data_IF_306336334956
#
_entry.id   IF_306336334956
#
_cell.length_a   1.000
_cell.length_b   1.000
_cell.length_c   1.000
_cell.angle_alpha   90.00
_cell.angle_beta   90.00
_cell.angle_gamma   90.00
#
_symmetry.space_group_name_H-M   'P 1'
#
loop_
_entity.id
_entity.type
_entity.pdbx_description
1 polymer ?
#
# COMPACT_ATOMS: atom_id res chain seq x y z
N UNK A 1 -8.37 -36.13 15.41
CA UNK A 1 -8.15 -35.97 13.84
C UNK A 1 -8.30 -36.83 13.38
N UNK A 2 -7.92 -36.15 11.46
CA UNK A 2 -7.84 -37.75 10.69
C UNK A 2 -6.09 -37.46 10.44
N UNK A 3 -5.73 -38.53 9.58
CA UNK A 3 -4.52 -38.80 9.17
C UNK A 3 -4.37 -38.34 7.80
N UNK A 4 -3.38 -37.32 7.60
CA UNK A 4 -3.27 -36.70 5.80
C UNK A 4 -2.80 -37.43 4.82
N UNK A 5 -2.67 -38.95 5.07
CA UNK A 5 -2.44 -40.06 4.27
C UNK A 5 -3.51 -40.85 3.97
N UNK A 6 -4.09 -41.42 4.85
CA UNK A 6 -5.12 -42.55 4.68
C UNK A 6 -6.77 -42.07 5.13
N UNK A 7 -6.63 -40.74 5.59
CA UNK A 7 -7.79 -40.67 6.14
C UNK A 7 -8.86 -40.72 7.51
N UNK A 8 -7.86 -41.93 7.72
CA UNK A 8 -8.57 -42.96 8.99
C UNK A 8 -8.69 -41.74 10.23
N UNK A 9 -8.97 -41.98 11.07
CA UNK A 9 -9.44 -41.26 12.64
C UNK A 9 -7.72 -41.93 13.09
N UNK A 10 -7.26 -40.64 13.91
CA UNK A 10 -5.91 -40.28 15.06
C UNK A 10 -6.55 -39.87 16.16
N UNK A 11 -5.73 -40.28 17.11
CA UNK A 11 -5.77 -39.83 18.41
C UNK A 11 -4.82 -38.36 18.69
N UNK A 12 -4.68 -37.56 19.73
CA UNK A 12 -4.03 -36.09 19.45
C UNK A 12 -2.84 -36.21 19.93
N UNK A 13 -2.12 -37.49 20.44
CA UNK A 13 -0.24 -37.59 20.72
C UNK A 13 -0.20 -38.67 19.97
N UNK A 14 -0.70 -39.36 18.42
CA UNK A 14 -0.81 -40.10 18.04
C UNK A 14 1.06 -39.54 17.01
N UNK A 15 1.56 -40.01 17.12
CA UNK A 15 2.87 -39.52 16.65
C UNK A 15 3.35 -40.64 15.20
N UNK A 16 2.15 -41.38 15.29
CA UNK A 16 2.32 -42.36 14.13
C UNK A 16 0.87 -42.74 13.62
N UNK A 17 0.43 -42.58 12.31
CA UNK A 17 -0.65 -42.98 12.05
C UNK A 17 -0.80 -44.74 12.13
N UNK A 18 -1.78 -45.27 12.61
CA UNK A 18 -2.34 -46.39 13.27
C UNK A 18 -2.75 -47.21 11.96
N UNK A 19 -3.28 -46.61 11.32
CA UNK A 19 -4.17 -47.62 9.76
C UNK A 19 -2.86 -47.83 8.58
N UNK A 20 -2.02 -46.54 8.51
CA UNK A 20 -0.94 -46.07 7.56
C UNK A 20 0.43 -46.48 7.87
N UNK A 21 0.74 -46.34 9.19
CA UNK A 21 2.21 -46.08 9.81
C UNK A 21 3.17 -45.29 9.29
N UNK A 22 2.02 -43.80 9.10
CA UNK A 22 3.25 -42.54 8.30
C UNK A 22 3.26 -42.12 9.81
N UNK A 23 4.21 -41.47 9.32
CA UNK A 23 4.78 -40.85 10.67
C UNK A 23 4.07 -39.21 10.46
N UNK A 24 3.65 -38.63 11.84
CA UNK A 24 2.59 -37.90 11.88
C UNK A 24 3.49 -36.61 12.88
N UNK A 25 3.77 -35.17 11.87
CA UNK A 25 4.66 -33.84 12.13
C UNK A 25 3.61 -32.83 12.27
N UNK A 26 3.24 -32.32 13.44
CA UNK A 26 2.61 -31.26 13.34
C UNK A 26 3.65 -29.66 13.39
N UNK A 27 3.27 -29.25 12.01
CA UNK A 27 4.47 -28.09 11.80
C UNK A 27 3.80 -27.05 12.32
N UNK A 28 3.94 -26.09 12.89
CA UNK A 28 3.03 -24.92 13.77
C UNK A 28 2.97 -23.92 12.76
N UNK A 29 4.13 -23.93 11.72
CA UNK A 29 3.51 -22.62 10.94
C UNK A 29 4.08 -23.76 9.09
N UNK A 30 3.39 -22.92 7.69
CA UNK A 30 3.85 -23.72 6.55
C UNK A 30 5.65 -23.23 6.26
N UNK A 31 5.98 -24.54 6.14
CA UNK A 31 7.20 -24.52 5.81
C UNK A 31 7.51 -24.00 4.75
N UNK A 32 7.28 -23.49 4.09
CA UNK A 32 7.02 -22.37 2.65
C UNK A 32 6.14 -21.22 2.86
N UNK A 33 5.69 -19.87 2.22
CA UNK A 33 4.43 -19.26 2.55
C UNK A 33 4.18 -19.71 0.70
N UNK A 34 4.65 -20.24 0.08
CA UNK A 34 4.45 -20.61 -1.44
C UNK A 34 3.60 -21.46 -1.88
N UNK A 35 3.31 -22.34 -0.31
CA UNK A 35 2.29 -23.54 -0.50
C UNK A 35 0.67 -23.42 0.04
N UNK A 36 0.49 -22.20 0.30
CA UNK A 36 -0.75 -21.49 0.53
C UNK A 36 -0.90 -21.18 -0.45
N UNK A 37 -2.77 -21.03 -0.62
CA UNK A 37 -3.76 -20.83 -1.87
C UNK A 37 -3.60 -19.38 -1.66
N UNK A 38 -3.73 -19.09 -2.97
CA UNK A 38 -3.51 -17.33 -3.22
C UNK A 38 -2.21 -17.26 -2.99
N UNK A 39 -1.20 -17.57 -2.86
CA UNK A 39 0.28 -17.18 -2.35
C UNK A 39 0.40 -16.36 -4.14
N UNK A 40 0.60 -17.03 -5.34
CA UNK A 40 1.11 -16.19 -6.63
C UNK A 40 0.09 -14.85 -6.62
N UNK A 41 -1.12 -15.12 -6.33
CA UNK A 41 -1.51 -13.26 -6.17
C UNK A 41 -1.33 -12.48 -5.14
N UNK A 42 -0.50 -12.89 -4.10
CA UNK A 42 -0.46 -11.98 -3.04
C UNK A 42 1.04 -11.37 -3.57
N UNK A 43 1.86 -12.62 -4.15
CA UNK A 43 3.08 -12.37 -4.38
C UNK A 43 2.97 -11.25 -5.01
N UNK A 44 2.85 -11.28 -6.38
CA UNK A 44 2.65 -10.54 -7.40
C UNK A 44 1.76 -9.32 -7.45
N UNK A 45 0.43 -9.25 -6.23
CA UNK A 45 0.45 -8.04 -5.37
C UNK A 45 1.29 -6.86 -4.73
N UNK A 46 2.16 -8.17 -4.09
CA UNK A 46 3.57 -7.58 -3.60
C UNK A 46 4.46 -6.96 -4.35
N UNK A 47 4.49 -7.44 -5.37
CA UNK A 47 5.75 -6.73 -5.97
C UNK A 47 4.96 -5.62 -6.84
N UNK A 48 3.75 -5.50 -7.89
CA UNK A 48 3.44 -4.48 -8.45
C UNK A 48 2.81 -3.30 -7.34
N UNK A 49 2.58 -3.73 -6.39
CA UNK A 49 2.47 -2.76 -5.08
C UNK A 49 3.54 -1.78 -4.60
N UNK A 50 4.57 -2.49 -4.76
CA UNK A 50 6.19 -1.76 -4.25
C UNK A 50 6.78 -1.26 -5.51
N UNK A 51 6.54 -2.03 -6.59
CA UNK A 51 6.84 -0.93 -7.88
C UNK A 51 6.14 0.14 -8.05
N UNK A 52 4.82 0.26 -7.59
CA UNK A 52 3.51 1.42 -7.87
C UNK A 52 4.23 2.18 -6.44
N UNK A 53 4.40 1.76 -5.31
CA UNK A 53 5.00 2.76 -4.02
C UNK A 53 6.32 3.40 -4.91
N UNK A 54 7.51 2.96 -5.60
CA UNK A 54 8.94 3.31 -5.59
C UNK A 54 8.13 4.70 -6.77
N UNK A 55 7.62 4.14 -7.74
CA UNK A 55 7.12 5.30 -8.44
C UNK A 55 6.43 6.71 -7.92
N UNK A 56 5.85 6.11 -7.34
CA UNK A 56 5.28 7.36 -6.23
C UNK A 56 6.18 8.28 -5.61
N UNK A 57 7.15 7.42 -5.14
CA UNK A 57 8.50 8.13 -4.48
C UNK A 57 9.22 9.02 -5.16
N UNK A 58 9.14 8.44 -6.39
CA UNK A 58 10.23 9.40 -7.44
C UNK A 58 9.14 10.52 -8.25
N UNK A 59 8.37 10.21 -8.27
CA UNK A 59 7.49 11.32 -8.46
C UNK A 59 7.36 12.85 -7.34
N UNK A 60 7.11 12.11 -6.19
CA UNK A 60 7.37 13.11 -5.51
C UNK A 60 8.45 13.76 -5.20
N UNK A 61 9.84 12.94 -5.14
CA UNK A 61 11.01 13.82 -5.62
C UNK A 61 11.16 14.49 -6.59
N UNK A 62 10.62 14.27 -7.32
CA UNK A 62 10.93 15.01 -9.12
C UNK A 62 10.03 16.29 -9.28
N UNK A 63 8.85 16.35 -8.36
CA UNK A 63 7.76 17.38 -7.52
C UNK A 63 8.40 18.09 -6.85
N UNK A 64 9.02 17.83 -6.08
CA UNK A 64 10.18 18.91 -4.84
C UNK A 64 11.17 19.30 -5.87
N UNK A 65 12.30 18.79 -6.48
CA UNK A 65 13.12 19.16 -7.60
C UNK A 65 12.69 20.01 -8.39
N UNK A 66 11.06 20.23 -9.04
CA UNK A 66 10.44 21.07 -9.97
C UNK A 66 10.37 22.22 -8.95
N UNK A 67 9.77 22.22 -7.90
CA UNK A 67 8.90 23.39 -6.92
C UNK A 67 10.95 24.35 -6.43
N UNK A 68 11.90 23.44 -5.90
CA UNK A 68 13.10 24.02 -5.99
C UNK A 68 13.89 25.03 -7.12
N UNK A 69 13.62 24.39 -8.15
CA UNK A 69 13.46 25.43 -9.49
C UNK A 69 13.05 26.55 -10.00
N UNK A 70 12.11 26.07 -9.24
CA UNK A 70 10.59 27.34 -9.68
C UNK A 70 11.15 28.47 -8.48
N UNK A 71 11.89 28.56 -7.37
CA UNK A 71 12.52 29.29 -5.99
C UNK A 71 12.64 30.68 -6.56
N UNK A 72 13.73 30.77 -7.53
CA UNK A 72 13.66 32.05 -7.99
C UNK A 72 12.95 32.84 -8.57
N UNK A 73 12.10 32.16 -9.67
CA UNK A 73 11.27 33.09 -10.25
C UNK A 73 9.86 33.18 -9.39
N UNK A 74 9.58 32.42 -8.00
CA UNK A 74 8.72 33.09 -6.70
C UNK A 74 9.11 34.01 -6.22
N UNK A 75 10.43 34.36 -5.78
CA UNK A 75 10.94 35.36 -5.11
C UNK A 75 10.74 36.86 -6.24
N UNK A 76 11.28 36.81 -7.70
CA UNK A 76 10.52 37.57 -8.28
C UNK A 76 8.85 38.02 -8.35
N UNK A 77 8.25 36.90 -8.70
CA UNK A 77 7.09 37.40 -8.36
C UNK A 77 6.63 38.00 -7.31
N UNK A 78 7.07 37.50 -6.67
CA UNK A 78 6.64 38.07 -4.80
C UNK A 78 7.26 39.43 -4.84
N UNK A 79 8.56 40.48 -4.83
CA UNK A 79 9.27 41.04 -5.18
C UNK A 79 8.73 42.17 -5.88
N UNK A 80 7.32 41.81 -6.73
CA UNK A 80 7.59 42.81 -8.05
C UNK A 80 6.66 44.34 -7.43
N UNK A 81 6.85 45.43 -8.12
CA UNK A 81 6.60 46.35 -8.19
C UNK A 81 5.00 46.69 -9.01
N UNK A 82 3.93 47.06 -8.76
CA UNK A 82 2.80 47.41 -9.27
C UNK A 82 2.61 47.89 -10.65
N UNK A 83 1.94 46.88 -11.39
CA UNK A 83 1.98 47.40 -12.88
C UNK A 83 2.54 46.39 -14.19
N UNK A 84 3.91 45.29 -13.49
CA UNK A 84 4.36 44.92 -14.25
C UNK A 84 3.72 43.35 -14.05
N UNK A 85 3.14 42.53 -15.55
CA UNK A 85 2.70 40.83 -15.90
C UNK A 85 3.88 40.45 -15.71
N UNK A 86 3.87 39.59 -14.74
CA UNK A 86 5.04 38.80 -14.81
C UNK A 86 5.09 37.88 -15.98
N UNK A 87 6.50 37.23 -16.56
CA UNK A 87 6.18 36.12 -17.48
C UNK A 87 6.88 34.86 -16.50
N UNK A 88 5.71 34.31 -16.12
CA UNK A 88 6.24 32.65 -15.90
C UNK A 88 6.81 31.92 -16.61
N UNK A 89 7.99 31.39 -16.96
CA UNK A 89 8.51 30.23 -17.64
C UNK A 89 8.67 29.39 -17.29
N UNK A 90 7.90 28.31 -17.71
CA UNK A 90 7.89 26.94 -17.20
C UNK A 90 8.49 26.35 -18.30
N UNK A 91 8.98 26.81 -19.05
CA UNK A 91 9.89 25.62 -20.29
C UNK A 91 11.08 24.50 -19.82
N UNK A 92 11.85 25.20 -18.77
CA UNK A 92 12.90 24.43 -17.82
C UNK A 92 12.09 23.33 -17.13
N UNK A 93 10.70 23.29 -16.26
CA UNK A 93 10.23 22.24 -15.65
C UNK A 93 9.49 21.57 -16.06
N UNK A 94 8.83 22.00 -17.81
CA UNK A 94 7.99 21.16 -18.32
C UNK A 94 7.84 19.59 -18.25
N UNK A 95 9.52 19.36 -18.47
CA UNK A 95 9.61 18.27 -19.08
C UNK A 95 9.74 17.25 -17.15
N UNK A 96 10.07 17.62 -16.74
CA UNK A 96 9.64 17.47 -15.62
C UNK A 96 8.65 16.50 -14.83
N UNK A 97 7.12 18.27 -15.12
CA UNK A 97 6.04 17.96 -15.02
C UNK A 97 5.81 16.72 -15.18
N UNK A 98 5.70 16.91 -16.99
CA UNK A 98 5.35 15.86 -18.05
C UNK A 98 5.77 14.43 -17.08
N UNK A 99 7.35 13.86 -16.71
CA UNK A 99 7.36 12.86 -16.14
C UNK A 99 6.76 12.63 -14.77
N UNK A 100 6.63 13.47 -14.41
CA UNK A 100 6.10 13.45 -12.78
C UNK A 100 4.69 12.86 -13.06
N UNK A 101 3.83 13.67 -13.84
CA UNK A 101 2.74 13.32 -14.24
C UNK A 101 2.37 11.66 -14.91
N UNK A 102 3.63 11.08 -15.33
CA UNK A 102 3.68 10.13 -15.59
C UNK A 102 3.56 9.03 -14.96
N UNK A 103 4.60 9.38 -13.78
CA UNK A 103 5.02 8.45 -12.87
C UNK A 103 3.96 8.36 -11.86
N UNK A 104 2.79 9.01 -11.64
CA UNK A 104 1.90 9.45 -10.97
C UNK A 104 0.48 8.49 -11.35
N UNK A 105 0.55 8.65 -12.50
CA UNK A 105 -0.59 8.03 -13.09
C UNK A 105 0.03 6.18 -13.73
N UNK A 106 0.87 6.02 -13.38
CA UNK A 106 1.31 4.09 -13.76
C UNK A 106 1.67 4.01 -11.88
N UNK A 107 2.41 4.68 -11.26
CA UNK A 107 2.70 4.10 -10.21
C UNK A 107 1.09 4.45 -8.88
N UNK A 108 0.37 5.04 -9.28
CA UNK A 108 -1.09 4.60 -9.17
C UNK A 108 -1.86 4.00 -9.13
N UNK A 109 -1.29 3.92 -10.79
CA UNK A 109 -2.57 2.56 -11.53
C UNK A 109 -1.86 0.91 -11.10
N UNK A 110 -0.52 0.80 -10.57
CA UNK A 110 0.08 -0.36 -10.09
C UNK A 110 -0.49 -0.31 -8.99
N UNK A 111 -0.33 0.33 -7.62
CA UNK A 111 -1.48 0.39 -6.37
C UNK A 111 -2.52 -0.16 -6.30
N UNK A 112 -3.35 0.68 -7.46
CA UNK A 112 -4.68 0.00 -7.49
C UNK A 112 -4.99 -1.43 -7.70
N UNK A 113 -4.27 -1.92 -8.97
CA UNK A 113 -4.34 -3.20 -9.45
C UNK A 113 -3.78 -4.49 -8.19
N UNK A 114 -2.31 -3.73 -7.79
CA UNK A 114 -1.99 -4.46 -6.59
C UNK A 114 -2.81 -4.56 -5.62
N UNK A 115 -3.62 -3.77 -5.05
CA UNK A 115 -4.88 -3.70 -3.71
C UNK A 115 -5.62 -4.45 -4.75
N UNK A 116 -6.45 -4.44 -5.70
CA UNK A 116 -7.50 -5.75 -6.09
C UNK A 116 -6.92 -7.21 -6.17
N UNK A 117 -5.42 -7.71 -6.52
CA UNK A 117 -5.06 -8.55 -6.27
C UNK A 117 -4.84 -8.71 -5.42
N UNK A 118 -4.05 -8.21 -4.51
CA UNK A 118 -4.39 -8.58 -2.99
C UNK A 118 -5.62 -9.12 -2.39
N UNK A 119 -6.59 -8.61 -2.36
CA UNK A 119 -7.85 -9.09 -2.02
C UNK A 119 -8.47 -9.64 -2.44
N UNK A 120 -8.32 -10.12 -3.96
CA UNK A 120 -8.72 -11.75 -4.42
C UNK A 120 -7.47 -12.84 -3.91
N UNK A 121 -6.41 -12.59 -3.88
CA UNK A 121 -5.62 -13.40 -3.02
C UNK A 121 -5.73 -13.82 -1.70
N UNK A 122 -6.08 -13.03 -0.72
CA UNK A 122 -6.92 -12.83 0.38
C UNK A 122 -7.42 -13.71 0.92
N UNK A 123 -8.86 -13.55 -0.20
CA UNK A 123 -10.15 -14.87 -0.46
C UNK A 123 -9.63 -16.27 -0.29
N UNK A 124 -8.39 -16.72 -1.04
CA UNK A 124 -7.95 -17.82 -1.59
C UNK A 124 -7.39 -18.47 -0.10
N UNK A 125 -7.01 -17.43 1.08
CA UNK A 125 -6.27 -17.84 2.60
C UNK A 125 -7.23 -18.26 2.95
N UNK A 126 -7.23 -19.67 3.02
CA UNK A 126 -8.21 -20.60 4.07
C UNK A 126 -7.49 -22.04 4.09
N UNK A 127 -7.70 -22.17 5.95
CA UNK A 127 -6.91 -23.70 6.06
C UNK A 127 -7.85 -24.21 7.12
N UNK A 128 -8.42 -25.10 7.21
CA UNK A 128 -8.58 -26.14 7.98
C UNK A 128 -7.88 -26.15 9.34
N UNK A 129 -8.12 -26.39 10.68
CA UNK A 129 -6.94 -26.32 11.59
C UNK A 129 -7.53 -28.06 12.26
N UNK A 130 -6.31 -28.90 12.05
CA UNK A 130 -6.72 -30.57 12.40
C UNK A 130 -6.91 -30.95 13.67
N UNK A 131 -7.11 -29.87 14.58
CA UNK A 131 -7.35 -30.01 15.78
C UNK A 131 -8.77 -29.22 16.64
N UNK A 132 -9.26 -28.42 15.78
CA UNK A 132 -10.58 -27.93 15.77
C UNK A 132 -11.52 -28.41 14.79
N UNK A 133 -11.05 -28.59 13.67
CA UNK A 133 -11.45 -28.96 12.78
C UNK A 133 -12.45 -27.58 12.15
N UNK A 134 -12.30 -26.42 12.64
CA UNK A 134 -12.67 -25.12 12.65
C UNK A 134 -11.87 -24.71 11.16
N UNK A 135 -12.70 -24.17 10.25
CA UNK A 135 -11.95 -23.12 8.97
C UNK A 135 -11.13 -21.95 9.50
N UNK A 136 -10.45 -21.63 9.36
CA UNK A 136 -9.22 -20.78 9.72
C UNK A 136 -9.61 -19.53 8.15
N UNK A 137 -10.31 -18.53 8.21
CA UNK A 137 -10.09 -17.96 6.50
C UNK A 137 -9.67 -16.34 7.07
N UNK A 138 -9.77 -15.39 6.04
CA UNK A 138 -9.87 -14.13 5.84
C UNK A 138 -11.82 -14.03 5.72
N UNK A 139 -12.43 -13.39 6.24
CA UNK A 139 -13.87 -13.51 5.97
C UNK A 139 -13.83 -12.45 4.48
N UNK A 140 -14.92 -12.84 3.79
CA UNK A 140 -15.29 -12.46 2.18
C UNK A 140 -15.26 -10.43 2.51
N UNK A 141 -16.29 -10.02 3.66
CA UNK A 141 -16.03 -8.82 3.90
C UNK A 141 -14.91 -8.12 4.06
N UNK A 142 -14.13 -9.39 4.82
CA UNK A 142 -12.66 -8.41 5.07
C UNK A 142 -12.00 -8.31 3.70
N UNK A 143 -11.46 -9.12 2.71
CA UNK A 143 -10.93 -9.32 1.78
C UNK A 143 -11.36 -8.13 0.49
N UNK A 144 -12.94 -7.40 0.86
CA UNK A 144 -13.22 -6.73 -0.22
C UNK A 144 -12.63 -5.50 0.51
N UNK A 145 -12.09 -5.24 1.15
CA UNK A 145 -11.56 -4.16 1.53
C UNK A 145 -10.47 -3.83 0.64
N UNK A 146 -9.36 -4.24 0.57
CA UNK A 146 -7.87 -3.71 -0.64
C UNK A 146 -8.97 -3.42 -2.20
N UNK A 147 -10.01 -4.27 -2.42
CA UNK A 147 -10.43 -4.44 -4.01
C UNK A 147 -11.35 -3.29 -3.85
N UNK A 148 -12.21 -2.42 -2.92
CA UNK A 148 -12.26 -1.36 -2.69
C UNK A 148 -11.59 -0.37 -2.71
N UNK A 149 -10.31 -0.22 -2.18
CA UNK A 149 -9.36 0.41 -1.79
C UNK A 149 -8.82 0.81 -3.56
N UNK A 150 -8.56 -0.61 -4.39
CA UNK A 150 -8.19 -0.44 -5.51
C UNK A 150 -8.76 -0.06 -6.63
N UNK A 151 -10.24 -0.16 -6.23
CA UNK A 151 -10.95 0.58 -7.49
C UNK A 151 -11.21 1.96 -7.26
N UNK A 152 -11.56 2.17 -6.08
CA UNK A 152 -11.60 3.59 -5.62
C UNK A 152 -9.91 4.65 -5.74
N UNK A 153 -9.15 4.44 -6.13
CA UNK A 153 -7.37 4.67 -6.48
C UNK A 153 -7.59 4.57 -7.90
N UNK A 154 -7.97 3.65 -8.52
CA UNK A 154 -8.66 3.32 -10.27
C UNK A 154 -9.36 4.60 -10.78
N UNK A 155 -10.56 4.96 -9.59
CA UNK A 155 -11.64 6.21 -10.19
C UNK A 155 -10.68 7.28 -10.01
N UNK A 156 -9.99 7.59 -8.84
CA UNK A 156 -8.78 8.71 -8.39
C UNK A 156 -8.07 8.86 -10.39
N UNK A 157 -7.26 7.93 -10.65
CA UNK A 157 -6.67 7.38 -11.90
C UNK A 157 -7.32 8.16 -12.98
N UNK A 158 -9.04 7.96 -13.14
CA UNK A 158 -10.00 8.60 -14.31
C UNK A 158 -10.42 9.36 -14.14
N UNK A 159 -10.49 10.40 -12.74
CA UNK A 159 -10.91 11.32 -13.09
C UNK A 159 -9.83 12.42 -13.02
N UNK A 160 -8.33 12.40 -12.51
CA UNK A 160 -7.48 12.91 -13.20
C UNK A 160 -6.65 12.60 -14.05
N UNK A 161 -7.10 11.58 -14.84
CA UNK A 161 -6.39 11.70 -16.50
C UNK A 161 -7.28 12.44 -17.33
N UNK A 162 -8.60 12.31 -17.30
CA UNK A 162 -9.58 13.20 -18.21
C UNK A 162 -8.63 14.60 -18.32
N UNK A 163 -8.29 15.30 -17.59
CA UNK A 163 -7.71 16.39 -17.40
C UNK A 163 -6.45 16.54 -17.89
N UNK A 164 -5.38 15.37 -17.58
CA UNK A 164 -4.53 15.27 -18.14
C UNK A 164 -4.06 15.11 -19.72
N UNK A 165 -5.06 14.40 -20.21
CA UNK A 165 -5.08 13.43 -21.55
C UNK A 165 -5.83 14.49 -22.65
N UNK A 166 -7.40 14.46 -22.10
CA UNK A 166 -8.02 14.92 -23.14
C UNK A 166 -7.91 16.42 -22.75
N UNK A 167 -7.86 17.27 -21.95
CA UNK A 167 -7.59 18.65 -22.52
C UNK A 167 -6.65 19.55 -22.60
N UNK A 168 -5.24 19.03 -22.26
CA UNK A 168 -4.08 19.46 -22.95
C UNK A 168 -4.19 19.85 -23.91
N UNK A 169 -5.20 18.45 -24.87
CA UNK A 169 -5.02 18.13 -26.17
C UNK A 169 -6.05 19.64 -27.13
N UNK A 170 -7.19 20.38 -26.26
CA UNK A 170 -8.43 20.67 -26.65
C UNK A 170 -7.79 22.25 -26.34
N UNK A 171 -7.35 22.32 -25.09
CA UNK A 171 -6.67 23.58 -24.83
C UNK A 171 -5.35 24.14 -25.25
N UNK A 172 -4.14 23.30 -25.63
CA UNK A 172 -3.04 23.86 -25.86
C UNK A 172 -1.99 24.04 -24.36
N UNK A 173 -2.54 24.15 -23.34
CA UNK A 173 -2.02 24.45 -22.39
C UNK A 173 -2.07 23.09 -21.13
N UNK A 174 -0.81 23.24 -20.54
CA UNK A 174 -0.92 22.24 -19.33
C UNK A 174 -1.07 22.84 -18.07
N UNK A 175 -1.79 22.11 -17.27
CA UNK A 175 -2.50 22.13 -15.75
C UNK A 175 -1.47 23.69 -15.06
N UNK A 176 -0.61 23.54 -14.99
CA UNK A 176 0.47 24.43 -14.25
C UNK A 176 0.39 25.45 -15.07
N UNK A 177 0.39 25.74 -16.35
CA UNK A 177 -0.05 26.83 -17.02
C UNK A 177 -1.53 27.54 -16.92
N UNK A 178 -2.56 26.88 -16.96
CA UNK A 178 -3.73 27.42 -16.36
C UNK A 178 -3.75 27.78 -15.08
N UNK A 179 -3.16 27.09 -13.89
CA UNK A 179 -3.22 27.53 -12.76
C UNK A 179 -2.12 28.66 -12.31
N UNK A 180 -0.97 28.56 -13.31
CA UNK A 180 -0.21 29.97 -13.19
C UNK A 180 -1.11 31.56 -13.60
N UNK A 181 -1.92 31.23 -14.30
CA UNK A 181 -2.70 32.43 -15.30
C UNK A 181 -3.50 32.50 -14.54
N UNK A 182 -4.23 32.19 -13.45
CA UNK A 182 -5.15 31.67 -12.35
C UNK A 182 -4.55 33.08 -11.53
N UNK A 183 -3.25 32.08 -11.15
CA UNK A 183 -2.53 33.27 -9.86
C UNK A 183 -2.21 34.94 -10.18
N UNK A 184 -2.19 34.54 -11.33
CA UNK A 184 -1.31 36.04 -12.27
C UNK A 184 -2.92 36.85 -12.03
N UNK A 185 -3.45 36.44 -12.88
CA UNK A 185 -5.08 37.28 -13.13
C UNK A 185 -6.25 36.95 -12.89
N UNK A 186 -6.45 36.14 -11.73
CA UNK A 186 -7.39 35.53 -11.30
C UNK A 186 -8.14 35.16 -12.66
N UNK A 187 -9.47 35.10 -12.35
CA UNK A 187 -11.11 34.42 -13.25
C UNK A 187 -10.84 34.93 -14.67
N UNK A 188 -10.26 36.70 -14.90
CA UNK A 188 -10.10 36.83 -16.14
C UNK A 188 -9.18 36.84 -16.90
N UNK A 189 -8.21 35.90 -16.49
CA UNK A 189 -7.07 35.30 -17.50
C UNK A 189 -6.94 33.46 -17.32
N UNK A 190 -7.95 33.14 -16.06
CA UNK A 190 -8.17 31.66 -16.18
C UNK A 190 -8.76 31.32 -17.29
N UNK A 191 -8.56 30.08 -17.77
CA UNK A 191 -9.41 28.94 -18.69
C UNK A 191 -10.68 28.86 -17.82
N UNK A 192 -11.52 29.07 -18.32
CA UNK A 192 -12.94 28.74 -17.97
C UNK A 192 -13.12 27.24 -17.29
N UNK A 193 -12.36 26.27 -18.01
CA UNK A 193 -12.53 24.62 -17.60
C UNK A 193 -11.42 24.89 -16.27
N UNK A 194 -11.17 25.67 -15.35
CA UNK A 194 -10.00 25.38 -14.31
C UNK A 194 -10.80 25.18 -13.54
N UNK A 195 -12.47 25.69 -13.00
CA UNK A 195 -12.89 25.53 -12.25
C UNK A 195 -14.19 24.14 -12.03
N UNK A 196 -14.13 23.37 -13.22
CA UNK A 196 -14.41 21.82 -13.14
C UNK A 196 -13.33 21.02 -12.66
N UNK A 197 -12.08 21.42 -13.60
CA UNK A 197 -11.14 20.57 -12.95
C UNK A 197 -10.42 20.91 -11.43
N UNK A 198 -10.49 22.06 -10.92
CA UNK A 198 -10.52 22.22 -9.39
C UNK A 198 -11.25 21.27 -8.98
N UNK A 199 -12.78 21.64 -9.37
CA UNK A 199 -13.95 20.33 -8.64
C UNK A 199 -13.42 18.47 -9.25
N UNK A 200 -12.85 18.17 -9.60
CA UNK A 200 -12.60 16.67 -9.77
C UNK A 200 -11.52 16.75 -9.14
N UNK A 201 -10.32 17.72 -8.76
CA UNK A 201 -9.32 17.30 -8.38
C UNK A 201 -9.72 17.41 -6.59
N UNK A 202 -10.76 17.64 -5.96
CA UNK A 202 -11.71 17.33 -4.92
C UNK A 202 -12.21 16.10 -4.89
N UNK A 203 -12.90 15.69 -5.46
CA UNK A 203 -13.67 14.45 -5.74
C UNK A 203 -12.56 13.67 -5.89
N UNK A 204 -11.81 13.33 -6.64
CA UNK A 204 -10.74 12.48 -6.90
C UNK A 204 -9.48 12.47 -5.49
N UNK A 205 -9.31 13.46 -5.05
CA UNK A 205 -8.94 13.21 -3.34
C UNK A 205 -9.69 12.69 -2.29
N UNK A 206 -10.84 12.92 -2.08
CA UNK A 206 -11.94 12.04 -1.72
C UNK A 206 -11.76 10.55 -1.70
N UNK A 207 -11.63 10.36 -3.19
CA UNK A 207 -11.52 8.98 -3.33
C UNK A 207 -10.17 8.12 -2.77
N UNK A 208 -9.03 9.30 -2.84
CA UNK A 208 -8.36 8.35 -2.25
C UNK A 208 -8.09 7.88 -0.92
N UNK A 209 -8.60 9.32 0.04
CA UNK A 209 -8.76 9.10 1.48
C UNK A 209 -9.60 8.07 1.54
N UNK A 210 -11.00 7.63 0.76
CA UNK A 210 -11.42 6.67 1.13
C UNK A 210 -10.70 5.31 1.04
N UNK A 211 -10.00 5.15 -0.13
CA UNK A 211 -9.69 4.09 -0.41
C UNK A 211 -8.05 4.15 0.98
N UNK A 212 -7.52 4.97 1.30
CA UNK A 212 -6.42 5.04 2.35
C UNK A 212 -7.62 4.30 3.76
N UNK A 213 -8.85 4.54 3.92
CA UNK A 213 -9.17 4.05 4.98
C UNK A 213 -9.83 2.57 5.00
N UNK A 214 -10.05 2.41 3.32
CA UNK A 214 -10.50 0.86 2.89
C UNK A 214 -9.33 0.01 3.17
N UNK A 215 -8.05 0.80 3.18
CA UNK A 215 -6.93 -0.34 3.60
C UNK A 215 -6.42 -0.25 4.90
N UNK A 216 -6.24 0.93 5.42
CA UNK A 216 -6.40 0.67 7.30
C UNK A 216 -7.17 -0.18 8.01
N UNK A 217 -8.71 -0.01 7.25
CA UNK A 217 -9.73 -1.17 7.53
C UNK A 217 -9.07 -2.48 7.58
N UNK A 218 -9.24 -2.83 6.42
CA UNK A 218 -8.38 -4.00 6.09
C UNK A 218 -7.41 -4.36 7.47
N UNK A 219 -6.46 -3.78 7.33
CA UNK A 219 -5.62 -4.21 8.45
C UNK A 219 -5.83 -4.93 9.54
N UNK A 220 -6.95 -3.86 9.92
CA UNK A 220 -7.37 -4.31 11.73
C UNK A 220 -8.14 -4.89 11.48
N UNK A 221 -8.68 -5.37 10.32
CA UNK A 221 -9.72 -6.78 10.58
C UNK A 221 -8.89 -8.12 10.21
N UNK A 222 -7.73 -7.92 10.23
CA UNK A 222 -7.10 -9.48 9.67
C UNK A 222 -7.58 -10.06 11.16
N UNK A 223 -7.73 -11.32 10.91
CA UNK A 223 -7.78 -12.46 11.95
C UNK A 223 -5.86 -12.42 12.71
N UNK A 224 -5.97 -12.77 13.76
CA UNK A 224 -4.71 -12.49 14.98
C UNK A 224 -4.17 -13.84 14.22
N UNK A 225 -4.73 -15.32 13.81
CA UNK A 225 -4.01 -16.19 13.42
C UNK A 225 -3.42 -16.04 11.36
N UNK A 226 -3.21 -14.82 11.43
CA UNK A 226 -2.86 -14.24 10.50
C UNK A 226 -1.46 -13.29 10.96
N UNK A 227 -0.54 -14.02 10.30
CA UNK A 227 0.86 -13.44 10.73
C UNK A 227 2.01 -13.12 9.21
N UNK A 228 2.19 -11.96 9.12
CA UNK A 228 3.43 -11.66 8.05
C UNK A 228 4.46 -12.07 8.69
N UNK A 229 5.47 -12.37 8.20
CA UNK A 229 6.92 -12.90 8.34
C UNK A 229 7.66 -11.61 8.92
N UNK A 230 7.19 -9.99 8.21
CA UNK A 230 7.87 -8.74 9.00
C UNK A 230 6.52 -8.05 9.50
N UNK A 231 7.06 -7.11 10.58
CA UNK A 231 5.92 -6.22 11.15
C UNK A 231 5.48 -5.42 10.48
N UNK A 232 4.12 -5.65 10.09
CA UNK A 232 3.45 -4.45 9.86
C UNK A 232 3.51 -3.19 10.66
N UNK A 233 4.44 -2.37 10.37
CA UNK A 233 4.29 -1.18 11.04
C UNK A 233 3.22 0.24 10.67
N UNK A 234 3.17 0.90 11.39
CA UNK A 234 1.80 1.78 11.01
C UNK A 234 1.83 2.75 9.93
N UNK A 235 0.87 2.62 8.72
CA UNK A 235 0.75 3.42 8.03
C UNK A 235 0.77 4.81 7.91
N UNK A 236 1.31 5.74 7.42
CA UNK A 236 0.88 7.04 7.77
C UNK A 236 0.09 7.73 6.06
N UNK A 237 -0.14 6.73 5.45
CA UNK A 237 -0.72 6.57 4.16
C UNK A 237 -2.27 7.32 3.95
N UNK A 238 -3.34 6.97 5.49
CA UNK A 238 -4.19 7.96 5.83
C UNK A 238 -4.30 9.50 6.56
N UNK A 239 -2.88 9.30 7.11
CA UNK A 239 -2.74 10.53 7.68
C UNK A 239 -2.19 12.20 6.67
N UNK A 240 -1.07 11.15 5.49
CA UNK A 240 -0.98 12.03 4.57
C UNK A 240 -1.92 12.35 3.32
N UNK A 241 -3.11 11.29 3.39
CA UNK A 241 -4.60 11.70 2.44
C UNK A 241 -5.17 12.57 2.95
N UNK A 242 -5.63 12.21 4.58
CA UNK A 242 -6.13 13.52 5.07
C UNK A 242 -5.18 14.90 5.22
N UNK A 243 -4.43 14.98 5.26
CA UNK A 243 -3.02 16.48 4.61
C UNK A 243 -3.19 16.66 3.30
N UNK A 244 -3.32 15.85 2.31
CA UNK A 244 -3.53 16.17 1.19
C UNK A 244 -4.67 16.57 0.90
N UNK A 245 -5.66 15.83 0.95
CA UNK A 245 -7.46 16.58 1.05
C UNK A 245 -7.60 18.04 1.37
N UNK A 246 -6.74 18.23 2.75
CA UNK A 246 -7.16 19.57 3.57
C UNK A 246 -6.81 21.00 2.41
N UNK A 247 -4.88 20.68 1.77
CA UNK A 247 -4.48 21.48 1.57
C UNK A 247 -4.84 21.03 0.29
N UNK A 248 -5.36 20.33 -0.84
CA UNK A 248 -6.10 20.16 -2.23
C UNK A 248 -7.52 21.50 -1.94
N UNK A 249 -8.13 20.83 -0.91
CA UNK A 249 -9.80 21.83 -0.60
C UNK A 249 -9.21 23.28 -0.49
N UNK A 250 -8.37 23.65 -0.02
CA UNK A 250 -8.38 24.96 0.64
C UNK A 250 -7.85 25.48 -1.13
N UNK A 251 -6.41 24.90 -1.42
CA UNK A 251 -6.16 25.34 -2.93
C UNK A 251 -7.35 25.56 -4.31
N UNK A 252 -7.81 23.94 -4.36
CA UNK A 252 -9.05 24.58 -5.05
C UNK A 252 -10.20 25.34 -4.94
N UNK A 253 -10.54 25.07 -4.16
CA UNK A 253 -11.54 26.40 -3.73
C UNK A 253 -12.02 27.98 -4.41
N UNK A 254 -10.61 28.23 -4.91
CA UNK A 254 -10.62 29.89 -4.95
C UNK A 254 -10.68 29.21 -6.53
N UNK A 255 -9.93 28.52 -7.91
CA UNK A 255 -10.69 28.53 -9.13
C UNK A 255 -11.59 27.85 -9.33
N UNK A 256 -12.00 27.27 -8.21
CA UNK A 256 -13.72 26.93 -7.84
C UNK A 256 -14.50 28.23 -8.11
N UNK A 257 -14.22 28.72 -7.73
CA UNK A 257 -14.95 30.19 -6.94
C UNK A 257 -16.14 30.51 -6.11
N UNK A 258 -15.67 29.60 -5.36
CA UNK A 258 -15.91 29.20 -3.99
C UNK A 258 -15.52 30.49 -3.04
N UNK A 259 -14.28 30.75 -3.26
CA UNK A 259 -13.43 31.60 -2.15
C UNK A 259 -12.94 32.88 -3.44
N UNK A 260 -13.63 34.29 -3.26
CA UNK A 260 -13.31 35.44 -3.86
C UNK A 260 -11.88 35.03 -3.90
N UNK A 261 -11.15 35.55 -5.31
CA UNK A 261 -9.53 35.75 -5.34
C UNK A 261 -9.42 37.48 -5.92
N UNK A 262 -8.82 38.06 -4.71
CA UNK A 262 -8.06 39.32 -5.62
C UNK A 262 -6.70 39.46 -5.85
N UNK A 263 -6.33 39.86 -7.13
CA UNK A 263 -4.78 39.71 -7.41
C UNK A 263 -3.67 40.96 -7.00
N UNK A 264 -4.45 42.17 -6.23
CA UNK A 264 -3.61 43.07 -5.51
C UNK A 264 -3.09 42.92 -4.32
N UNK A 265 -2.21 41.40 -4.02
CA UNK A 265 -1.93 41.21 -3.04
C UNK A 265 -2.65 40.87 -1.39
N UNK A 266 -3.96 41.05 -1.75
CA UNK A 266 -4.90 40.69 -0.42
C UNK A 266 -4.74 39.30 0.60
N UNK A 267 -5.19 39.40 1.35
CA UNK A 267 -5.02 38.40 2.67
C UNK A 267 -5.34 36.77 1.78
N UNK A 268 -6.27 37.09 0.58
CA UNK A 268 -6.71 35.49 -0.35
C UNK A 268 -5.82 35.42 -0.78
N UNK A 269 -4.96 36.30 -1.41
CA UNK A 269 -3.63 35.60 -2.52
C UNK A 269 -2.91 34.87 -2.01
N UNK A 270 -2.21 35.61 -0.63
CA UNK A 270 -1.30 35.12 0.05
C UNK A 270 -1.82 34.00 0.56
N UNK A 271 -2.97 33.50 1.14
CA UNK A 271 -3.81 32.24 1.93
C UNK A 271 -3.99 30.97 0.33
N UNK A 272 -3.86 31.42 -0.80
CA UNK A 272 -4.01 30.68 -2.13
C UNK A 272 -2.31 30.10 -2.24
N UNK A 273 -2.05 30.74 -2.25
CA UNK A 273 -0.32 31.06 -2.74
C UNK A 273 -0.02 29.83 -1.53
N UNK A 274 0.19 30.31 -0.47
CA UNK A 274 1.20 29.70 0.92
C UNK A 274 0.27 28.09 0.39
N UNK A 275 -1.17 27.87 0.07
CA UNK A 275 -1.64 26.50 0.05
C UNK A 275 -1.32 25.65 -1.03
N UNK A 276 -0.79 26.64 -2.42
CA UNK A 276 -0.57 25.96 -3.34
C UNK A 276 1.23 25.29 -3.23
N UNK A 277 2.11 26.70 -2.36
CA UNK A 277 3.31 26.46 -2.05
C UNK A 277 3.39 24.93 -1.00
N UNK A 278 2.24 24.71 -0.23
CA UNK A 278 2.08 23.56 0.78
C UNK A 278 2.07 22.20 -0.17
N UNK A 279 1.41 22.35 -1.01
CA UNK A 279 0.88 21.31 -1.93
C UNK A 279 2.14 21.00 -3.01
N UNK A 280 2.68 21.56 -3.27
CA UNK A 280 4.20 21.45 -4.09
C UNK A 280 5.72 21.13 -4.14
N UNK A 281 5.49 21.39 -1.77
CA UNK A 281 6.54 21.24 -1.11
C UNK A 281 6.22 19.99 -0.21
N UNK A 282 5.54 20.59 0.98
CA UNK A 282 5.50 19.99 1.93
C UNK A 282 4.56 18.77 1.95
N UNK A 283 3.56 18.84 0.91
CA UNK A 283 2.66 17.21 0.37
C UNK A 283 3.57 16.20 -0.29
N UNK A 284 4.33 16.30 -1.26
CA UNK A 284 5.35 15.62 -1.79
C UNK A 284 6.10 14.67 -0.73
N UNK A 285 6.64 16.10 0.30
CA UNK A 285 7.47 15.34 1.23
C UNK A 285 7.28 14.45 2.17
N UNK A 286 6.05 14.81 2.51
CA UNK A 286 4.91 13.72 3.55
C UNK A 286 4.79 12.35 2.43
N UNK A 287 4.35 12.49 1.34
CA UNK A 287 4.09 11.70 0.33
C UNK A 287 5.23 10.72 0.02
N UNK A 288 6.56 11.10 0.24
CA UNK A 288 7.59 10.52 0.49
C UNK A 288 7.67 9.19 1.13
N UNK A 289 7.50 9.56 2.12
CA UNK A 289 7.33 8.95 3.73
C UNK A 289 6.17 7.97 3.29
N UNK A 290 5.11 8.32 2.96
CA UNK A 290 3.93 7.98 3.69
C UNK A 290 3.67 6.44 2.35
N UNK A 291 4.40 7.40 1.12
CA UNK A 291 4.60 5.60 0.10
C UNK A 291 5.49 4.69 0.76
N UNK A 292 6.51 5.12 1.23
CA UNK A 292 7.92 4.71 1.74
C UNK A 292 7.06 2.97 2.88
N UNK A 293 6.32 3.98 3.99
CA UNK A 293 5.28 2.99 4.38
C UNK A 293 4.63 2.02 3.93
N UNK A 294 3.89 2.42 2.72
CA UNK A 294 2.87 1.38 2.30
C UNK A 294 3.94 0.31 1.20
N UNK A 295 4.71 0.62 0.64
CA UNK A 295 5.95 -0.13 -0.06
C UNK A 295 6.51 -1.47 0.92
N UNK A 296 6.92 -0.98 2.30
CA UNK A 296 6.97 -2.18 3.28
C UNK A 296 5.82 -2.62 3.55
N UNK A 297 4.21 -2.08 3.55
CA UNK A 297 3.14 -3.08 3.66
C UNK A 297 3.03 -3.91 2.27
N UNK A 298 3.20 -3.45 1.46
CA UNK A 298 2.74 -4.83 0.27
C UNK A 298 3.80 -5.75 0.52
N UNK A 299 5.23 -5.56 0.86
CA UNK A 299 5.78 -6.53 1.31
C UNK A 299 5.45 -7.12 1.87
N UNK A 300 5.11 -7.15 2.93
CA UNK A 300 4.15 -7.58 4.21
C UNK A 300 2.63 -9.01 3.60
N UNK A 301 2.32 -7.94 3.03
CA UNK A 301 1.16 -8.28 2.34
C UNK A 301 1.50 -9.64 1.54
N UNK A 302 2.44 -9.32 0.44
CA UNK A 302 2.66 -10.29 0.16
C UNK A 302 3.19 -12.35 0.53
N UNK A 303 3.33 -12.28 1.72
CA UNK A 303 3.76 -12.67 2.61
C UNK A 303 2.95 -12.79 4.03
N UNK A 304 1.54 -12.80 3.63
CA UNK A 304 0.84 -13.00 5.09
C UNK A 304 0.44 -14.46 5.00
N UNK A 305 0.92 -15.09 5.76
CA UNK A 305 0.72 -16.46 5.97
C UNK A 305 -0.56 -17.16 7.38
N UNK A 306 -1.15 -18.32 7.12
CA UNK A 306 -1.70 -18.67 8.83
C UNK A 306 -0.58 -19.35 9.74
N UNK A 307 -0.89 -18.68 10.62
CA UNK A 307 -0.13 -19.61 11.88
C UNK A 307 -1.23 -20.53 12.75
N UNK A 308 -1.67 -21.54 11.78
CA UNK A 308 -2.70 -22.72 11.65
C UNK A 308 -1.73 -24.05 11.21
N UNK A 309 -1.84 -24.70 12.86
CA UNK A 309 -0.76 -26.15 12.67
C UNK A 309 -1.09 -26.96 11.42
N UNK A 310 -0.26 -27.45 11.03
CA UNK A 310 -0.40 -28.45 9.97
C UNK A 310 -0.07 -29.85 10.30
N UNK A 311 -0.61 -30.50 10.14
CA UNK A 311 -0.15 -32.04 10.26
C UNK A 311 0.24 -32.65 9.13
N UNK A 312 1.10 -33.02 8.97
CA UNK A 312 2.00 -33.91 7.56
C UNK A 312 2.10 -35.11 8.30
N UNK A 313 1.94 -35.76 6.95
CA UNK A 313 2.32 -37.39 7.21
C UNK A 313 3.31 -37.48 6.60
N UNK A 314 4.77 -37.89 6.70
CA UNK A 314 5.41 -38.71 6.10
C UNK A 314 5.41 -40.16 5.73
N UNK A 315 5.11 -40.60 4.84
CA UNK A 315 5.13 -42.23 4.30
C UNK A 315 6.37 -42.92 4.63
N UNK A 316 6.53 -44.09 5.31
CA UNK A 316 7.50 -44.57 5.78
C UNK A 316 8.57 -45.12 4.38
N UNK A 317 7.87 -45.01 3.78
CA UNK A 317 8.90 -45.82 2.22
C UNK A 317 9.72 -44.35 2.15
N UNK A 318 9.03 -43.35 2.59
CA UNK A 318 9.73 -41.77 1.84
C UNK A 318 10.71 -41.67 2.93
N UNK A 319 11.35 -41.97 4.11
CA UNK A 319 12.10 -42.23 5.07
C UNK A 319 13.12 -42.91 4.35
N UNK A 320 12.98 -43.73 3.95
CA UNK A 320 14.00 -45.05 3.46
C UNK A 320 15.16 -44.48 2.10
N UNK A 321 13.91 -43.52 1.39
CA UNK A 321 14.98 -43.37 0.01
C UNK A 321 16.46 -42.04 0.07
N UNK A 322 16.47 -41.55 1.22
CA UNK A 322 17.54 -40.35 1.39
C UNK A 322 18.65 -40.94 2.37
N UNK A 323 18.57 -42.22 2.59
CA UNK A 323 19.68 -43.40 2.88
C UNK A 323 20.28 -43.98 2.26
N UNK A 324 21.19 -43.53 1.18
CA UNK A 324 21.82 -44.48 0.40
C UNK A 324 22.76 -45.62 0.93
N UNK A 325 23.00 -46.78 0.71
CA UNK A 325 23.89 -47.69 1.18
C UNK A 325 25.31 -47.44 1.89
N UNK A 326 25.51 -47.70 3.16
CA UNK A 326 27.14 -48.54 3.61
C UNK A 326 27.05 -47.94 4.86
N UNK A 327 27.33 -49.33 6.19
CA UNK A 327 26.94 -50.14 6.95
C UNK A 327 27.93 -49.32 8.13
N UNK A 328 26.87 -49.11 9.91
CA UNK A 328 27.64 -49.78 10.53
C UNK A 328 26.31 -50.05 12.23
N UNK A 329 27.01 -51.41 12.00
CA UNK A 329 26.06 -51.72 13.45
C UNK A 329 26.41 -50.43 14.20
N UNK A 330 25.36 -50.33 15.21
CA UNK A 330 25.74 -49.04 16.53
C UNK A 330 24.45 -49.73 17.19
N UNK A 331 24.74 -50.77 17.83
CA UNK A 331 23.81 -51.34 19.31
C UNK A 331 23.54 -49.97 20.08
N UNK A 332 22.67 -49.80 20.01
CA UNK A 332 22.19 -48.73 21.04
C UNK A 332 21.75 -49.03 22.58
N UNK A 333 22.64 -48.95 23.30
CA UNK A 333 22.46 -49.22 24.63
C UNK A 333 21.73 -47.98 25.39
N UNK A 334 20.56 -48.35 26.47
CA UNK A 334 19.94 -48.05 27.02
C UNK A 334 19.90 -46.81 28.15
N UNK A 335 20.63 -45.85 27.98
CA UNK A 335 20.72 -44.71 28.96
C UNK A 335 21.26 -43.08 28.63
N UNK A 336 20.38 -42.28 28.41
CA UNK A 336 20.52 -41.10 28.75
C UNK A 336 19.47 -40.00 28.61
N UNK A 337 18.23 -40.12 29.70
CA UNK A 337 17.11 -38.99 29.50
C UNK A 337 18.08 -37.27 29.42
N UNK A 338 18.37 -36.30 28.91
CA UNK A 338 17.95 -35.06 28.53
C UNK A 338 16.76 -34.48 28.28
N UNK A 339 15.87 -34.19 29.34
CA UNK A 339 14.70 -33.65 29.20
C UNK A 339 15.69 -32.03 28.68
N UNK A 340 15.06 -31.50 28.32
CA UNK A 340 15.26 -29.84 28.06
C UNK A 340 13.69 -29.60 28.85
N UNK A 341 13.84 -28.95 30.03
CA UNK A 341 12.82 -28.80 30.69
C UNK A 341 11.85 -27.78 29.78
N UNK A 342 10.51 -27.88 30.21
CA UNK A 342 9.12 -27.00 29.57
C UNK A 342 9.79 -25.39 30.06
N UNK A 343 9.51 -24.64 28.73
CA UNK A 343 9.89 -23.10 29.51
C UNK A 343 9.46 -22.62 30.54
N UNK A 344 10.23 -21.97 31.15
CA UNK A 344 9.70 -20.92 32.57
C UNK A 344 9.06 -19.87 32.07
N UNK A 345 8.29 -19.51 33.11
CA UNK A 345 7.03 -18.23 33.05
C UNK A 345 7.68 -17.06 32.71
N UNK A 346 9.57 -16.89 32.68
CA UNK A 346 10.54 -16.36 32.51
C UNK A 346 10.32 -16.20 30.57
N UNK A 347 10.41 -16.75 29.98
CA UNK A 347 9.89 -16.98 28.47
C UNK A 347 9.18 -16.78 27.84
N UNK A 348 7.70 -15.99 28.60
CA UNK A 348 6.61 -16.06 28.47
C UNK A 348 6.48 -14.05 28.57
N UNK A 349 7.24 -13.47 29.28
CA UNK A 349 7.28 -12.07 29.73
C UNK A 349 7.56 -11.42 28.40
N UNK A 350 7.22 -11.57 27.08
CA UNK A 350 7.46 -10.46 25.63
C UNK A 350 6.16 -10.13 25.49
N UNK A 351 5.13 -10.73 25.96
CA UNK A 351 3.61 -10.85 25.44
C UNK A 351 3.14 -9.59 26.62
N UNK A 352 3.75 -8.54 27.48
CA UNK A 352 2.74 -7.83 28.45
C UNK A 352 3.43 -6.27 29.06
N UNK A 353 4.04 -6.22 27.34
CA UNK A 353 4.12 -4.78 27.13
C UNK A 353 2.93 -4.18 26.22
N UNK A 354 2.54 -3.81 26.05
CA UNK A 354 1.53 -2.95 24.94
C UNK A 354 1.01 -2.27 26.49
N UNK A 355 0.92 -0.80 26.51
CA UNK A 355 0.55 0.64 27.10
C UNK A 355 -0.06 0.72 25.82
#
# INVERSE_FOLDING_TARGET
MKCPVCLAAIGPDDRVCPSCNAMLVIDPRPSRPEDENGWVLRHLASIMGRAGCAMMIAQCALVLIAAAVLIPQAIGFLNRTAGVTPTVDLEGVSALVLIAGSLDLVGLGLIAVASIVLGTGAMFLRRRDPFTEAEVMIPPVTAAFPMAAGLLVFLWVLLTAVWRILYPAEFGMSAARALSDFAIGGTATAPPILGSMATLWIVATIALLAAAFCLRTFTRRLPSKIVSGRPMRPSSWLDYMLVNLVVTLGAALFPAGAIGYDTTGGPAQIVFLSLLATKLTFVPLLGSFAYWSLLTRFDAFGKLTLLVPVLKGIPRDAVGAAAGPGPRELRADPSTGVFAPPPSDDDMTGIDRVK
#
